data_IF_580973941749
#
_entry.id   IF_580973941749
#
_cell.length_a   1.000
_cell.length_b   1.000
_cell.length_c   1.000
_cell.angle_alpha   90.00
_cell.angle_beta   90.00
_cell.angle_gamma   90.00
#
_symmetry.space_group_name_H-M   'P 1'
#
loop_
_entity.id
_entity.type
_entity.pdbx_description
1 polymer ?
#
# COMPACT_ATOMS: atom_id res chain seq x y z
N UNK A 1 -7.24 4.26 -17.28
CA UNK A 1 -7.10 3.49 -16.65
C UNK A 1 -5.26 3.64 -16.42
N UNK A 2 -5.07 3.50 -15.24
CA UNK A 2 -3.56 3.61 -14.73
C UNK A 2 -3.00 2.16 -15.71
N UNK A 3 -1.47 3.16 -16.22
CA UNK A 3 -0.56 2.66 -17.07
C UNK A 3 -0.27 1.45 -16.30
N UNK A 4 -0.05 1.23 -15.39
CA UNK A 4 0.73 -0.21 -14.39
C UNK A 4 -0.37 -0.84 -13.61
N UNK A 5 -2.02 -1.03 -13.96
CA UNK A 5 -2.65 -1.23 -13.14
C UNK A 5 -2.67 -3.12 -13.56
N UNK A 6 -2.08 -3.17 -14.94
CA UNK A 6 -2.17 -4.41 -15.29
C UNK A 6 -0.80 -5.13 -14.94
N UNK A 7 0.12 -4.77 -14.54
CA UNK A 7 1.34 -4.98 -14.56
C UNK A 7 1.84 -5.14 -12.97
N UNK A 8 1.11 -4.92 -12.19
CA UNK A 8 1.27 -4.85 -11.07
C UNK A 8 0.47 -6.33 -10.30
N UNK A 9 0.96 -7.46 -10.31
CA UNK A 9 0.42 -8.06 -9.24
C UNK A 9 0.70 -8.57 -7.66
N UNK A 10 -0.44 -8.56 -6.94
CA UNK A 10 0.26 -8.94 -5.50
C UNK A 10 0.87 -10.33 -5.51
N UNK A 11 1.90 -9.93 -4.51
CA UNK A 11 2.88 -11.16 -3.95
C UNK A 11 4.18 -11.83 -5.18
N UNK A 12 4.24 -10.52 -6.18
CA UNK A 12 5.32 -10.75 -6.77
C UNK A 12 6.32 -9.15 -6.88
N UNK A 13 7.37 -9.70 -6.47
CA UNK A 13 8.38 -8.60 -6.38
C UNK A 13 9.08 -7.72 -7.40
N UNK A 14 9.05 -6.54 -7.46
CA UNK A 14 9.48 -5.35 -8.74
C UNK A 14 10.45 -4.67 -7.95
N UNK A 15 10.92 -3.99 -8.59
CA UNK A 15 12.32 -2.80 -8.93
C UNK A 15 10.93 -1.93 -9.47
N UNK A 16 11.60 -0.92 -8.61
CA UNK A 16 10.56 0.65 -9.21
C UNK A 16 11.48 1.63 -9.03
N UNK A 17 11.67 2.46 -9.82
CA UNK A 17 12.44 3.44 -9.99
C UNK A 17 12.05 4.46 -10.57
N UNK A 18 12.49 6.05 -10.43
CA UNK A 18 12.30 7.35 -11.25
C UNK A 18 10.47 7.45 -10.74
N UNK A 19 10.00 7.39 -9.53
CA UNK A 19 9.21 7.97 -8.93
C UNK A 19 9.34 9.29 -7.89
N UNK A 20 8.25 9.78 -7.91
CA UNK A 20 8.54 11.23 -7.12
C UNK A 20 8.13 10.57 -5.49
N UNK A 21 9.06 11.16 -4.61
CA UNK A 21 8.34 11.20 -2.98
C UNK A 21 6.58 12.29 -2.67
N UNK A 22 6.40 11.87 -2.23
CA UNK A 22 4.80 12.71 -1.55
C UNK A 22 4.20 12.50 0.01
N UNK A 23 4.21 13.66 0.46
CA UNK A 23 3.57 13.31 2.05
C UNK A 23 2.36 12.34 2.00
N UNK A 24 2.67 10.93 3.12
CA UNK A 24 1.36 10.58 3.39
C UNK A 24 0.20 11.28 3.95
N UNK A 25 -0.40 11.65 3.40
CA UNK A 25 -1.73 12.64 3.74
C UNK A 25 -2.41 11.79 4.72
N UNK A 26 -2.39 9.95 5.21
CA UNK A 26 -2.78 9.16 5.76
C UNK A 26 -4.36 9.26 5.28
N UNK A 27 -4.71 9.74 3.91
CA UNK A 27 -6.23 9.11 3.86
C UNK A 27 -6.60 7.52 3.77
N UNK A 28 -5.43 6.75 3.49
CA UNK A 28 -5.21 5.11 3.09
C UNK A 28 -4.65 4.88 4.14
N UNK A 29 -5.04 3.84 5.03
CA UNK A 29 -4.70 3.89 6.00
C UNK A 29 -4.01 2.56 6.49
N UNK A 30 -2.97 1.48 5.63
CA UNK A 30 -2.50 0.33 5.81
C UNK A 30 -0.48 1.02 5.91
N UNK A 31 -0.23 1.75 5.47
CA UNK A 31 1.05 2.41 5.55
C UNK A 31 1.40 3.32 6.74
N UNK A 32 2.54 3.41 7.76
CA UNK A 32 2.29 4.13 8.54
C UNK A 32 3.96 5.18 8.06
N UNK A 33 4.08 5.14 7.61
CA UNK A 33 5.42 5.88 7.13
C UNK A 33 5.03 7.15 6.39
N UNK A 34 5.43 8.09 6.84
CA UNK A 34 5.60 9.82 6.63
C UNK A 34 5.65 10.04 4.98
N UNK A 35 6.24 8.87 4.39
CA UNK A 35 5.64 9.64 2.85
C UNK A 35 5.08 8.50 1.61
N UNK A 36 4.83 8.52 1.03
CA UNK A 36 4.18 7.79 0.13
C UNK A 36 4.92 7.78 -1.85
N UNK A 37 5.21 6.84 -2.28
CA UNK A 37 5.55 6.93 -3.75
C UNK A 37 4.35 7.46 -4.55
N UNK A 38 4.78 7.85 -5.40
CA UNK A 38 3.98 8.51 -6.37
C UNK A 38 4.44 8.02 -7.65
N UNK A 39 3.60 7.90 -8.90
CA UNK A 39 3.84 7.45 -9.84
C UNK A 39 4.00 8.47 -10.57
N UNK A 40 4.66 8.51 -11.98
CA UNK A 40 5.18 10.03 -12.85
C UNK A 40 5.15 9.32 -14.00
N UNK A 41 4.95 9.74 -15.23
CA UNK A 41 5.19 9.04 -16.67
C UNK A 41 6.25 8.20 -16.81
N UNK A 42 7.44 8.72 -15.63
CA UNK A 42 9.34 8.48 -16.15
C UNK A 42 9.61 7.18 -15.46
N UNK A 43 8.16 6.36 -14.25
CA UNK A 43 8.38 5.67 -13.51
C UNK A 43 8.72 4.39 -14.44
N UNK A 44 9.79 3.86 -13.92
CA UNK A 44 10.24 2.26 -14.43
C UNK A 44 9.68 1.19 -13.31
N UNK A 45 9.06 0.10 -14.31
CA UNK A 45 8.37 -1.38 -13.04
C UNK A 45 9.39 -2.18 -13.85
N UNK A 46 10.18 -2.90 -12.89
CA UNK A 46 10.67 -4.41 -13.64
C UNK A 46 10.32 -5.41 -12.11
N UNK A 47 9.59 -6.36 -13.33
CA UNK A 47 9.51 -7.86 -12.07
C UNK A 47 10.73 -8.25 -11.71
N UNK A 48 11.21 -8.59 -10.66
CA UNK A 48 12.53 -9.62 -10.24
C UNK A 48 11.90 -10.95 -10.08
N UNK A 49 12.83 -11.33 -9.90
CA UNK A 49 12.97 -13.06 -8.99
C UNK A 49 12.86 -12.78 -7.44
N UNK A 50 12.47 -13.67 -6.92
CA UNK A 50 11.87 -13.87 -5.82
C UNK A 50 13.16 -14.06 -4.99
N UNK A 51 13.07 -13.18 -3.63
CA UNK A 51 13.96 -12.47 -2.59
C UNK A 51 13.83 -12.32 -1.51
N UNK A 52 14.67 -13.80 -0.93
CA UNK A 52 13.62 -14.23 0.90
C UNK A 52 14.08 -13.18 1.79
N UNK A 53 14.91 -11.68 1.48
CA UNK A 53 15.15 -11.06 2.30
C UNK A 53 14.35 -9.89 2.21
N UNK A 54 13.17 -9.98 1.38
CA UNK A 54 11.77 -9.18 1.70
C UNK A 54 10.96 -9.54 2.24
N UNK A 55 10.44 -9.32 3.32
CA UNK A 55 9.32 -9.55 3.80
C UNK A 55 8.40 -9.71 3.25
N UNK A 56 7.43 -10.86 3.19
CA UNK A 56 6.46 -11.49 2.58
C UNK A 56 4.79 -10.05 2.60
N UNK A 57 5.26 -10.55 4.31
CA UNK A 57 4.22 -9.94 5.02
C UNK A 57 4.80 -9.03 6.31
N UNK A 58 4.25 -8.02 6.18
CA UNK A 58 3.97 -6.81 7.52
C UNK A 58 3.18 -6.42 7.95
N UNK A 59 1.74 -7.18 8.66
CA UNK A 59 0.87 -6.95 9.15
C UNK A 59 1.11 -6.23 10.10
N UNK A 60 0.33 -5.33 10.80
CA UNK A 60 0.34 -4.67 12.29
C UNK A 60 -1.08 -5.22 13.01
N UNK A 61 -1.57 -6.57 12.99
CA UNK A 61 -2.44 -6.28 14.64
C UNK A 61 -2.71 -5.94 14.88
N UNK A 62 -4.38 -5.38 15.31
CA UNK A 62 -4.29 -4.59 16.57
C UNK A 62 -5.89 -5.24 17.21
N UNK A 63 -6.37 -5.43 18.29
CA UNK A 63 -7.44 -5.57 19.16
C UNK A 63 -9.08 -4.99 18.10
N UNK A 64 -9.35 -6.05 17.92
CA UNK A 64 -11.03 -5.84 16.96
C UNK A 64 -11.28 -4.22 18.42
N UNK A 65 -11.44 -4.35 19.56
CA UNK A 65 -12.05 -2.97 20.71
C UNK A 65 -11.16 -1.87 20.25
N UNK A 66 -9.87 -1.90 19.70
CA UNK A 66 -8.47 -0.74 19.51
C UNK A 66 -8.94 -0.70 17.81
N UNK A 67 -9.45 -1.25 17.18
CA UNK A 67 -10.17 -1.03 15.81
C UNK A 67 -11.32 -0.36 15.78
N UNK A 68 -12.61 -0.45 16.58
CA UNK A 68 -13.66 -0.37 16.35
C UNK A 68 -13.74 1.36 17.43
N UNK A 69 -13.12 1.42 18.29
CA UNK A 69 -12.77 3.08 18.57
C UNK A 69 -12.14 4.14 17.48
N UNK A 70 -11.09 3.28 16.76
CA UNK A 70 -10.46 4.44 15.62
C UNK A 70 -11.45 4.59 14.40
N UNK A 71 -12.41 3.54 14.52
CA UNK A 71 -13.52 3.46 13.73
C UNK A 71 -15.05 4.45 13.55
N UNK A 72 -14.33 4.52 14.85
CA UNK A 72 -15.97 5.70 15.24
C UNK A 72 -15.99 7.17 15.16
N UNK A 73 -15.22 6.95 14.17
CA UNK A 73 -14.97 8.70 13.13
C UNK A 73 -15.22 8.58 11.77
N UNK A 74 -15.58 7.66 11.00
CA UNK A 74 -15.76 7.05 9.96
C UNK A 74 -16.43 6.02 9.25
N UNK A 75 -18.12 5.46 9.71
CA UNK A 75 -18.79 4.41 9.48
C UNK A 75 -18.84 4.20 7.88
N UNK A 76 -17.92 3.95 6.92
CA UNK A 76 -18.16 3.22 5.87
C UNK A 76 -17.78 2.19 5.35
N UNK A 77 -17.45 1.26 6.08
CA UNK A 77 -16.45 -0.24 5.89
C UNK A 77 -17.48 -1.38 6.52
N UNK A 78 -18.67 -1.54 7.10
CA UNK A 78 -19.42 -2.47 7.26
C UNK A 78 -20.19 -2.66 6.23
N UNK A 79 -19.96 -3.47 4.91
CA UNK A 79 -20.68 -3.95 3.81
C UNK A 79 -21.74 -4.60 4.58
N UNK A 80 -23.04 -4.31 4.22
CA UNK A 80 -24.53 -5.26 4.73
C UNK A 80 -24.45 -6.03 4.37
N UNK A 81 -24.78 -7.24 5.57
CA UNK A 81 -25.07 -8.74 5.10
C UNK A 81 -26.85 -8.47 4.52
#
# INVERSE_FOLDING_TARGET
>A
MTKYQKDLQEGNIYEISNFDIEKNTQDYRPVAHTYKIKFTSETNITEVDNDESIPRYNFKFTALATGLTKLGQKTWLMGKY
#
